data_IF_360185501499
#
_entry.id   IF_360185501499
#
_cell.length_a   1.000
_cell.length_b   1.000
_cell.length_c   1.000
_cell.angle_alpha   90.00
_cell.angle_beta   90.00
_cell.angle_gamma   90.00
#
_symmetry.space_group_name_H-M   'P 1'
#
loop_
_entity.id
_entity.type
_entity.pdbx_description
1 polymer ?
#
# COMPACT_ATOMS: atom_id res chain seq x y z
N UNK A 1 21.92 -40.44 14.73
CA UNK A 1 22.40 -39.22 15.57
C UNK A 1 22.16 -38.19 14.78
N UNK A 2 21.98 -38.05 13.18
CA UNK A 2 21.69 -36.64 12.30
C UNK A 2 19.89 -36.49 12.58
N UNK A 3 19.15 -37.26 13.70
CA UNK A 3 17.50 -36.81 13.56
C UNK A 3 17.80 -35.57 14.19
N UNK A 4 18.00 -35.35 15.19
CA UNK A 4 17.86 -34.29 16.52
C UNK A 4 18.15 -32.92 15.77
N UNK A 5 19.10 -32.27 14.91
CA UNK A 5 19.29 -31.18 14.25
C UNK A 5 17.83 -30.79 13.42
N UNK A 6 17.92 -31.77 12.78
CA UNK A 6 16.81 -31.65 11.35
C UNK A 6 15.53 -31.27 12.41
N UNK A 7 14.75 -32.07 13.06
CA UNK A 7 13.61 -31.65 14.02
C UNK A 7 13.89 -30.24 14.42
N UNK A 8 14.96 -29.84 15.00
CA UNK A 8 15.14 -28.64 15.85
C UNK A 8 15.38 -27.05 14.64
N UNK A 9 15.71 -27.15 12.95
CA UNK A 9 15.67 -26.20 12.74
C UNK A 9 13.66 -26.26 11.66
N UNK A 10 13.38 -27.53 11.57
CA UNK A 10 12.04 -27.46 11.33
C UNK A 10 11.22 -27.08 12.46
N UNK A 11 11.45 -27.30 13.55
CA UNK A 11 10.11 -26.55 14.86
C UNK A 11 10.82 -24.76 14.70
N UNK A 12 12.11 -24.06 14.01
CA UNK A 12 12.30 -22.95 14.51
C UNK A 12 11.76 -22.60 13.05
N UNK A 13 11.72 -22.74 12.04
CA UNK A 13 10.97 -22.52 10.84
C UNK A 13 8.89 -22.44 10.98
N UNK A 14 8.77 -23.52 11.46
CA UNK A 14 7.48 -23.36 12.33
C UNK A 14 6.91 -22.40 12.54
N UNK A 15 7.69 -22.41 14.24
CA UNK A 15 7.29 -21.14 14.33
C UNK A 15 7.66 -19.79 14.25
N UNK A 16 8.70 -19.47 13.02
CA UNK A 16 8.50 -18.69 12.10
C UNK A 16 7.68 -18.49 11.27
N UNK A 17 7.11 -19.04 10.67
CA UNK A 17 6.19 -18.75 9.57
C UNK A 17 5.08 -18.56 10.40
N UNK A 18 4.73 -19.11 11.41
CA UNK A 18 3.56 -19.04 12.23
C UNK A 18 3.38 -17.77 12.54
N UNK A 19 4.65 -17.47 13.67
CA UNK A 19 4.40 -16.11 14.59
C UNK A 19 4.65 -14.49 13.22
N UNK A 20 5.30 -15.16 12.16
CA UNK A 20 5.17 -14.02 11.35
C UNK A 20 3.62 -13.68 10.56
N UNK A 21 3.21 -14.92 10.21
CA UNK A 21 1.74 -15.00 9.68
C UNK A 21 0.40 -14.73 10.46
N UNK A 22 0.57 -14.39 11.96
CA UNK A 22 -0.13 -13.79 12.87
C UNK A 22 -0.10 -12.63 12.91
N UNK A 23 0.91 -11.84 12.74
CA UNK A 23 0.97 -10.56 12.89
C UNK A 23 0.61 -9.65 11.94
N UNK A 24 0.67 -10.27 10.72
CA UNK A 24 0.36 -10.05 8.97
C UNK A 24 -1.31 -10.09 9.30
N UNK A 25 -1.49 -11.17 9.86
CA UNK A 25 -3.16 -11.22 9.91
C UNK A 25 -4.09 -10.34 11.07
N UNK A 26 -3.12 -10.04 11.97
CA UNK A 26 -3.72 -9.42 12.85
C UNK A 26 -3.77 -7.63 12.29
N UNK A 27 -2.20 -7.58 11.75
CA UNK A 27 -2.06 -6.21 10.82
C UNK A 27 -3.33 -6.14 9.66
N UNK A 28 -3.56 -7.35 9.00
CA UNK A 28 -4.79 -7.38 7.97
C UNK A 28 -6.16 -6.82 8.16
N UNK A 29 -6.57 -7.68 9.59
CA UNK A 29 -7.63 -7.35 10.21
C UNK A 29 -7.85 -5.71 10.66
N UNK A 30 -6.98 -4.98 11.46
CA UNK A 30 -6.75 -3.82 11.87
C UNK A 30 -7.23 -2.81 10.62
N UNK A 31 -6.44 -3.20 9.31
CA UNK A 31 -6.66 -2.20 8.06
C UNK A 31 -8.26 -2.23 7.64
N UNK A 32 -8.80 -3.45 7.90
CA UNK A 32 -10.32 -3.76 7.37
C UNK A 32 -10.96 -2.63 8.47
N UNK A 33 -10.59 -3.09 10.14
CA UNK A 33 -11.67 -2.18 10.71
C UNK A 33 -11.36 -0.86 10.51
N UNK A 34 -9.77 0.08 9.98
CA UNK A 34 -9.39 1.34 9.38
C UNK A 34 -10.46 1.86 8.35
N UNK A 35 -10.50 0.44 7.95
CA UNK A 35 -11.64 0.86 6.15
C UNK A 35 -12.78 1.12 6.68
N UNK A 36 -13.33 0.01 7.14
CA UNK A 36 -14.77 0.41 7.65
C UNK A 36 -14.74 1.35 8.13
N UNK A 37 -14.02 2.06 9.58
CA UNK A 37 -14.50 3.05 10.28
C UNK A 37 -14.33 4.35 9.30
N UNK A 38 -13.87 4.43 8.62
CA UNK A 38 -13.09 5.54 7.65
C UNK A 38 -14.55 6.27 6.85
N UNK A 39 -14.63 4.91 5.89
CA UNK A 39 -16.23 4.75 4.85
C UNK A 39 -17.01 4.96 5.93
N UNK A 40 -17.68 4.87 7.52
CA UNK A 40 -18.91 4.93 8.34
C UNK A 40 -19.08 6.63 7.85
N UNK A 41 -17.45 7.01 8.93
CA UNK A 41 -17.63 8.68 9.16
C UNK A 41 -17.75 9.29 7.93
N UNK A 42 -17.21 8.70 6.85
CA UNK A 42 -17.70 9.54 5.27
C UNK A 42 -18.88 9.47 4.94
N UNK A 43 -19.53 8.15 5.28
CA UNK A 43 -20.73 8.10 5.11
C UNK A 43 -21.79 8.60 6.03
N UNK A 44 -21.71 8.96 7.26
CA UNK A 44 -22.46 10.06 8.12
C UNK A 44 -22.30 11.49 7.59
N UNK A 45 -21.21 11.99 6.41
CA UNK A 45 -21.40 13.19 5.83
C UNK A 45 -21.58 13.19 4.42
N UNK A 46 -22.25 12.47 3.75
CA UNK A 46 -22.43 12.07 2.52
C UNK A 46 -23.95 12.33 2.17
N UNK A 47 -24.98 12.57 3.14
CA UNK A 47 -26.24 12.60 2.58
C UNK A 47 -26.71 13.55 1.98
N UNK A 48 -25.48 14.92 1.76
CA UNK A 48 -25.48 16.00 0.94
C UNK A 48 -24.53 15.66 -0.35
N UNK A 49 -24.10 14.91 -0.85
CA UNK A 49 -22.78 14.57 -1.55
C UNK A 49 -23.69 13.87 -3.02
N UNK A 50 -23.43 14.78 -4.18
CA UNK A 50 -23.80 14.27 -5.44
C UNK A 50 -22.57 13.49 -6.29
N UNK A 51 -23.13 12.38 -7.07
CA UNK A 51 -22.23 10.93 -7.85
C UNK A 51 -20.94 11.41 -8.20
N UNK A 52 -20.28 12.58 -8.24
CA UNK A 52 -19.17 12.99 -8.72
C UNK A 52 -18.03 12.40 -7.83
N UNK A 53 -17.88 11.88 -6.72
CA UNK A 53 -17.11 11.73 -5.40
C UNK A 53 -16.81 10.46 -5.38
N UNK A 54 -16.08 9.61 -7.11
CA UNK A 54 -15.77 8.30 -7.01
C UNK A 54 -14.43 8.05 -5.93
N UNK A 55 -13.36 9.09 -6.57
CA UNK A 55 -11.84 9.90 -6.13
C UNK A 55 -11.90 8.77 -4.36
N UNK A 56 -12.53 9.83 -3.76
CA UNK A 56 -12.46 10.01 -1.84
C UNK A 56 -13.11 8.80 -1.40
N UNK A 57 -14.06 7.87 -2.06
CA UNK A 57 -14.47 6.75 -2.16
C UNK A 57 -13.88 5.73 -2.61
N UNK A 58 -12.90 6.00 -3.40
CA UNK A 58 -11.87 4.74 -3.41
C UNK A 58 -11.05 4.37 -2.16
N UNK A 59 -10.43 5.19 -1.56
CA UNK A 59 -9.58 4.96 -0.05
C UNK A 59 -10.19 4.17 0.68
N UNK A 60 -11.06 4.77 1.37
CA UNK A 60 -11.33 3.92 2.34
C UNK A 60 -11.66 2.19 1.91
N UNK A 61 -12.49 2.03 0.10
CA UNK A 61 -12.59 0.15 -0.23
C UNK A 61 -11.21 -0.17 -0.70
N UNK A 62 -10.39 0.60 -1.08
CA UNK A 62 -8.81 -0.07 -1.32
C UNK A 62 -8.07 -0.29 0.30
N UNK A 63 -8.17 -0.10 0.68
CA UNK A 63 -8.04 -0.14 2.69
C UNK A 63 -8.68 -1.47 3.00
N UNK A 64 -10.02 -1.76 2.59
CA UNK A 64 -10.33 -3.05 3.07
C UNK A 64 -10.00 -4.38 2.40
N UNK A 65 -9.65 -3.64 1.11
CA UNK A 65 -9.43 -5.08 0.00
C UNK A 65 -7.82 -5.57 0.19
N UNK A 66 -7.00 -4.01 0.51
CA UNK A 66 -5.58 -4.62 0.74
C UNK A 66 -5.71 -5.59 1.72
N UNK A 67 -6.12 -4.86 2.75
CA UNK A 67 -6.40 -5.48 4.36
C UNK A 67 -6.73 -6.90 4.43
N UNK A 68 -8.22 -7.15 3.66
CA UNK A 68 -8.82 -8.46 3.50
C UNK A 68 -7.39 -9.14 2.93
N UNK A 69 -6.80 -9.11 1.72
CA UNK A 69 -5.87 -9.46 0.90
C UNK A 69 -4.64 -10.21 1.42
N UNK A 70 -4.26 -9.42 2.38
CA UNK A 70 -3.36 -9.45 3.40
C UNK A 70 -3.63 -10.74 4.77
N UNK A 71 -5.15 -10.62 5.34
CA UNK A 71 -5.14 -11.54 5.97
C UNK A 71 -5.92 -12.99 5.48
N UNK A 72 -5.93 -12.96 4.54
CA UNK A 72 -6.36 -14.30 2.97
C UNK A 72 -5.37 -14.83 3.17
N UNK A 73 -3.94 -14.48 3.06
CA UNK A 73 -2.68 -15.07 2.80
C UNK A 73 -2.22 -15.34 4.00
N UNK A 74 -2.02 -14.97 4.66
CA UNK A 74 -1.74 -14.53 6.15
C UNK A 74 -2.48 -16.37 7.25
N UNK A 75 -3.54 -15.77 6.89
CA UNK A 75 -4.41 -17.01 6.95
C UNK A 75 -3.88 -18.41 6.49
N UNK A 76 -3.59 -18.44 5.11
CA UNK A 76 -2.92 -20.20 4.50
C UNK A 76 -1.49 -20.13 5.05
N UNK A 77 -0.79 -18.90 5.21
CA UNK A 77 0.12 -19.22 6.02
C UNK A 77 0.73 -20.24 7.62
N UNK A 78 -0.18 -19.79 8.25
CA UNK A 78 -1.20 -19.70 9.86
C UNK A 78 -1.34 -21.34 9.76
N UNK A 79 -2.71 -21.67 8.57
CA UNK A 79 -3.03 -22.67 9.07
C UNK A 79 -2.22 -23.79 8.11
N UNK A 80 -1.37 -23.22 7.43
CA UNK A 80 -0.74 -24.39 6.80
C UNK A 80 0.63 -25.09 7.54
N UNK A 81 1.20 -23.82 8.64
CA UNK A 81 1.81 -24.55 9.48
C UNK A 81 1.53 -25.25 10.50
N UNK A 82 0.12 -24.97 10.96
CA UNK A 82 -0.16 -25.72 12.25
C UNK A 82 -0.80 -26.75 11.68
N UNK A 83 -1.53 -26.87 10.78
CA UNK A 83 -2.76 -28.26 10.29
C UNK A 83 -1.38 -29.10 10.02
N UNK A 84 -0.12 -28.42 9.62
CA UNK A 84 1.04 -29.32 8.84
C UNK A 84 0.53 -30.02 7.36
N UNK A 85 -0.11 -28.68 6.72
CA UNK A 85 -0.52 -29.50 5.81
C UNK A 85 -0.13 -29.06 4.38
N UNK A 86 0.44 -30.12 3.49
CA UNK A 86 1.58 -29.64 2.36
C UNK A 86 0.43 -28.76 1.33
N UNK A 87 -0.39 -29.24 1.20
CA UNK A 87 -1.46 -28.22 -0.17
C UNK A 87 -1.54 -26.91 0.65
N UNK A 88 -2.14 -26.38 1.52
CA UNK A 88 -2.18 -24.89 2.48
C UNK A 88 -0.79 -24.51 2.24
N UNK A 89 0.31 -24.79 2.82
CA UNK A 89 1.81 -23.91 2.58
C UNK A 89 2.27 -24.18 0.67
N UNK A 90 1.85 -25.36 0.23
CA UNK A 90 2.46 -25.09 -1.35
C UNK A 90 1.54 -23.71 -1.90
N UNK A 91 0.01 -23.64 -1.33
CA UNK A 91 -0.71 -22.70 -1.93
C UNK A 91 -0.35 -21.74 -2.02
N UNK A 92 0.08 -21.10 -0.29
CA UNK A 92 0.66 -20.03 0.64
C UNK A 92 1.75 -19.48 -0.03
N UNK A 93 2.99 -20.67 -0.52
CA UNK A 93 4.16 -20.46 -1.27
C UNK A 93 3.96 -19.89 -2.72
N UNK A 94 2.70 -20.43 -3.35
CA UNK A 94 2.76 -20.18 -4.62
C UNK A 94 1.81 -18.46 -5.03
N UNK A 95 1.35 -18.42 -4.12
CA UNK A 95 0.55 -16.65 -3.54
C UNK A 95 1.69 -15.63 -3.86
N UNK A 96 2.54 -15.92 -2.32
CA UNK A 96 3.55 -15.33 -2.75
C UNK A 96 4.65 -14.89 -3.55
N UNK A 97 4.83 -16.02 -4.48
CA UNK A 97 5.30 -16.25 -5.61
C UNK A 97 4.77 -15.40 -7.14
N UNK A 98 3.28 -15.46 -7.05
CA UNK A 98 2.30 -14.99 -8.08
C UNK A 98 2.89 -13.22 -7.68
N UNK A 99 2.62 -12.57 -6.19
CA UNK A 99 2.73 -11.46 -5.60
C UNK A 99 4.09 -10.65 -6.22
N UNK A 100 5.55 -11.54 -5.95
CA UNK A 100 6.67 -10.84 -6.15
C UNK A 100 6.87 -10.88 -7.22
N UNK A 101 6.47 -11.30 -8.96
CA UNK A 101 6.01 -11.33 -10.05
C UNK A 101 5.64 -10.30 -10.10
N UNK A 102 3.87 -10.25 -9.66
CA UNK A 102 3.54 -8.73 -10.00
C UNK A 102 4.43 -7.57 -9.51
N UNK A 103 5.13 -7.73 -8.33
CA UNK A 103 5.62 -6.24 -7.78
C UNK A 103 6.60 -6.42 -8.88
N UNK A 104 7.80 -7.46 -9.85
CA UNK A 104 8.33 -7.35 -10.53
C UNK A 104 8.21 -6.49 -11.92
N UNK A 105 6.34 -6.69 -12.12
CA UNK A 105 6.35 -6.20 -13.17
C UNK A 105 5.49 -4.63 -13.00
N UNK A 106 5.22 -4.79 -11.78
CA UNK A 106 4.78 -2.88 -11.35
C UNK A 106 5.98 -2.19 -11.20
N UNK A 107 7.16 -2.95 -10.92
CA UNK A 107 8.57 -1.70 -10.39
C UNK A 107 8.85 -1.47 -11.82
N UNK A 108 9.34 -2.39 -12.83
CA UNK A 108 10.04 -1.91 -13.95
C UNK A 108 8.94 -0.99 -15.15
N UNK A 109 7.63 -1.17 -14.84
CA UNK A 109 6.56 -0.52 -15.70
C UNK A 109 6.97 0.90 -14.62
N UNK A 110 7.00 1.21 -13.16
CA UNK A 110 7.15 2.64 -12.72
C UNK A 110 8.47 2.91 -12.59
N UNK A 111 9.29 1.79 -12.88
CA UNK A 111 10.91 2.88 -13.62
C UNK A 111 11.51 3.45 -14.90
N UNK A 112 10.30 2.64 -15.81
CA UNK A 112 10.25 3.08 -17.17
C UNK A 112 10.06 4.64 -17.29
N UNK A 113 8.57 4.54 -16.70
CA UNK A 113 7.90 5.75 -16.36
C UNK A 113 8.65 6.95 -15.56
N UNK A 114 9.64 6.77 -14.75
CA UNK A 114 10.04 7.79 -14.00
C UNK A 114 11.76 7.80 -13.97
N UNK A 115 12.35 7.39 -15.49
CA UNK A 115 13.52 7.32 -15.69
C UNK A 115 13.68 8.76 -16.44
N UNK A 116 13.00 9.24 -16.87
CA UNK A 116 12.88 10.60 -17.64
C UNK A 116 12.38 11.72 -16.21
N UNK A 117 13.28 12.07 -15.79
CA UNK A 117 12.42 12.79 -14.34
C UNK A 117 12.27 14.25 -14.68
N UNK A 118 12.40 14.76 -16.53
CA UNK A 118 11.56 15.90 -16.75
C UNK A 118 10.22 15.86 -17.02
N UNK A 119 10.23 14.61 -18.01
CA UNK A 119 9.19 14.41 -18.63
C UNK A 119 8.34 13.66 -17.38
N UNK A 120 8.53 12.99 -16.34
CA UNK A 120 7.49 12.87 -15.72
C UNK A 120 7.42 13.95 -14.01
N UNK A 121 8.84 14.87 -14.16
CA UNK A 121 8.08 16.10 -13.79
C UNK A 121 6.95 16.91 -14.31
N UNK A 122 6.85 17.16 -15.62
CA UNK A 122 6.18 18.02 -16.84
C UNK A 122 4.83 17.33 -15.93
N UNK A 123 4.84 15.95 -16.44
CA UNK A 123 3.14 15.11 -16.27
C UNK A 123 2.50 14.93 -14.69
N UNK A 124 3.51 15.75 -13.90
CA UNK A 124 2.61 15.92 -12.52
C UNK A 124 2.67 17.29 -12.41
N UNK A 125 3.25 18.15 -13.02
CA UNK A 125 2.93 19.54 -13.21
C UNK A 125 1.53 19.84 -13.88
N UNK A 126 1.47 19.03 -15.03
CA UNK A 126 0.51 19.60 -16.06
C UNK A 126 -0.67 18.56 -15.44
N UNK A 127 -1.04 17.68 -14.49
CA UNK A 127 -1.96 17.22 -13.86
C UNK A 127 -2.88 17.68 -12.66
N UNK A 128 -1.13 18.86 -11.61
CA UNK A 128 -1.51 19.56 -10.63
C UNK A 128 -2.42 20.94 -11.58
N UNK A 129 -2.23 21.32 -12.89
CA UNK A 129 -2.37 22.36 -13.00
C UNK A 129 -3.77 22.34 -13.68
N UNK A 130 -4.39 20.81 -14.37
CA UNK A 130 -6.00 20.70 -14.63
C UNK A 130 -6.34 20.67 -13.29
N UNK A 131 -5.94 19.74 -12.03
CA UNK A 131 -6.81 19.47 -10.83
C UNK A 131 -7.24 21.20 -10.76
N UNK A 132 -6.14 21.74 -10.38
CA UNK A 132 -6.30 23.62 -9.87
C UNK A 132 -7.52 24.05 -11.01
N UNK A 133 -7.32 23.97 -12.06
CA UNK A 133 -7.90 24.58 -13.36
C UNK A 133 -9.48 23.95 -13.17
N UNK A 134 -10.11 22.90 -12.95
CA UNK A 134 -11.12 22.18 -12.87
C UNK A 134 -11.43 22.64 -11.71
N UNK A 135 -10.85 22.35 -10.29
CA UNK A 135 -11.62 23.02 -8.96
C UNK A 135 -12.31 24.08 -9.10
N UNK A 136 -11.40 25.10 -9.80
CA UNK A 136 -11.69 26.30 -9.87
C UNK A 136 -12.62 26.90 -11.01
N UNK A 137 -13.00 26.17 -12.00
CA UNK A 137 -14.01 25.82 -13.00
C UNK A 137 -15.49 25.63 -11.91
N UNK A 138 -15.63 24.31 -11.82
CA UNK A 138 -16.60 23.57 -11.26
C UNK A 138 -16.67 24.02 -9.89
N UNK A 139 -16.50 25.20 -9.16
CA UNK A 139 -16.48 25.23 -8.10
C UNK A 139 -16.10 24.28 -6.41
N UNK A 140 -14.96 23.21 -6.96
CA UNK A 140 -15.05 22.39 -6.29
C UNK A 140 -13.57 21.96 -5.59
N UNK A 141 -13.96 22.58 -4.13
CA UNK A 141 -12.32 23.30 -3.67
C UNK A 141 -11.56 21.84 -2.80
N UNK A 142 -12.28 20.89 -2.54
CA UNK A 142 -12.37 20.00 -1.37
C UNK A 142 -11.19 19.34 -1.89
N UNK A 143 -10.55 18.39 -2.95
CA UNK A 143 -9.43 18.27 -3.04
C UNK A 143 -8.34 19.30 -3.02
N UNK A 144 -8.04 20.53 -3.60
CA UNK A 144 -7.49 21.62 -3.77
C UNK A 144 -7.42 21.62 -2.33
N UNK A 145 -8.37 21.85 -1.43
CA UNK A 145 -8.34 22.20 -0.28
C UNK A 145 -7.52 21.38 0.57
N UNK A 146 -7.74 20.21 0.42
CA UNK A 146 -7.18 19.60 1.24
C UNK A 146 -5.03 19.34 0.76
N UNK A 147 -4.88 19.41 -0.35
CA UNK A 147 -3.91 20.08 -0.97
C UNK A 147 -3.07 20.63 -0.51
N UNK A 148 -3.90 21.71 -0.58
CA UNK A 148 -3.39 22.92 0.21
C UNK A 148 -3.22 23.12 1.47
N UNK A 149 -3.93 22.48 2.54
CA UNK A 149 -3.76 22.33 3.70
C UNK A 149 -2.67 21.08 4.19
N UNK A 150 -2.95 19.86 3.78
CA UNK A 150 -1.63 18.90 3.98
C UNK A 150 -0.39 19.35 3.41
N UNK A 151 -0.19 20.39 2.56
CA UNK A 151 1.02 20.27 1.86
C UNK A 151 1.15 21.64 2.03
N UNK A 152 0.89 22.52 3.26
CA UNK A 152 1.18 23.76 3.19
C UNK A 152 1.46 24.77 2.26
N UNK A 153 1.03 24.67 0.88
CA UNK A 153 1.33 25.00 -0.30
C UNK A 153 -0.17 25.67 -0.97
N UNK A 154 0.04 27.03 -2.09
CA UNK A 154 -0.56 27.46 -2.34
C UNK A 154 -1.13 27.72 -3.90
N UNK A 155 -2.12 27.57 -4.81
CA UNK A 155 -2.37 27.31 -6.32
C UNK A 155 -0.99 26.61 -6.68
N UNK A 156 -1.24 26.08 -7.73
CA UNK A 156 -0.35 25.56 -8.77
C UNK A 156 0.99 26.37 -8.63
N UNK A 157 1.01 27.24 -8.76
CA UNK A 157 2.89 28.06 -8.83
C UNK A 157 2.82 28.87 -7.51
N UNK A 158 1.83 29.44 -7.25
CA UNK A 158 1.99 30.49 -6.04
C UNK A 158 0.08 30.76 -5.64
N UNK A 159 0.26 31.36 -4.47
CA UNK A 159 -1.53 32.40 -4.38
C UNK A 159 -1.80 33.13 -4.94
N UNK A 160 -1.04 33.74 -6.23
CA UNK A 160 -1.32 34.69 -7.44
C UNK A 160 -2.82 33.87 -8.30
N UNK A 161 -2.58 32.56 -8.28
CA UNK A 161 -3.36 32.04 -8.75
C UNK A 161 -4.87 32.61 -8.82
N UNK A 162 -5.39 32.18 -7.16
CA UNK A 162 -6.72 33.02 -6.81
C UNK A 162 -6.65 33.96 -6.93
N UNK A 163 -5.87 35.33 -7.06
CA UNK A 163 -6.05 36.57 -7.35
C UNK A 163 -6.35 37.24 -5.79
N UNK A 164 -7.65 37.79 -5.60
CA UNK A 164 -8.02 38.27 -4.67
C UNK A 164 -9.10 37.31 -3.59
N UNK A 165 -9.49 36.53 -4.17
CA UNK A 165 -10.22 35.32 -3.35
C UNK A 165 -9.44 34.03 -3.06
N UNK A 166 -8.19 34.11 -2.11
CA UNK A 166 -7.58 33.37 -1.17
C UNK A 166 -8.16 32.51 -0.29
N UNK A 167 -9.02 30.51 -1.15
CA UNK A 167 -9.11 30.08 -0.03
C UNK A 167 -8.54 29.86 1.33
N UNK A 168 -9.43 29.72 2.31
CA UNK A 168 -9.02 29.44 3.87
C UNK A 168 -8.25 28.21 4.03
N UNK A 169 -7.69 27.29 2.99
CA UNK A 169 -7.21 26.18 2.47
C UNK A 169 -5.46 26.51 2.73
N UNK A 170 -5.71 27.65 1.83
CA UNK A 170 -4.12 28.26 1.66
C UNK A 170 -3.30 28.99 2.64
N UNK A 171 -4.44 29.25 3.41
CA UNK A 171 -3.79 30.21 4.67
C UNK A 171 -3.15 29.56 6.30
N UNK A 172 -2.14 30.17 6.57
CA UNK A 172 -1.14 29.78 7.64
C UNK A 172 -1.92 30.33 8.88
N UNK A 173 -1.69 30.09 10.23
CA UNK A 173 -2.49 30.40 11.42
C UNK A 173 -2.32 32.31 11.61
N UNK A 174 -1.16 32.98 10.52
CA UNK A 174 -1.13 34.08 10.88
C UNK A 174 -2.13 35.01 9.48
N UNK A 175 -3.09 33.64 8.85
CA UNK A 175 -3.65 34.00 8.07
C UNK A 175 -3.92 34.51 6.58
N UNK A 176 -1.93 34.56 6.42
CA UNK A 176 -1.15 34.68 5.66
C UNK A 176 -1.24 33.80 4.42
N UNK A 177 -1.12 33.84 2.96
CA UNK A 177 -0.89 32.92 2.16
C UNK A 177 0.03 32.15 2.01
N UNK A 178 0.55 30.64 1.82
CA UNK A 178 1.39 29.92 1.65
C UNK A 178 2.38 30.39 0.28
N UNK A 179 3.54 30.59 0.34
CA UNK A 179 4.46 31.35 -0.74
C UNK A 179 4.67 29.96 -1.89
N UNK A 180 4.38 28.94 -1.45
CA UNK A 180 5.10 28.09 -2.03
C UNK A 180 4.00 27.47 -2.88
N UNK A 181 4.39 27.25 -4.26
CA UNK A 181 3.59 26.62 -5.38
C UNK A 181 3.32 24.93 -5.11
N UNK A 182 2.26 24.90 -5.22
CA UNK A 182 1.62 22.91 -4.73
C UNK A 182 2.05 22.02 -5.94
N UNK A 183 2.66 22.67 -7.06
CA UNK A 183 3.59 21.80 -8.03
C UNK A 183 4.94 21.14 -7.28
N UNK A 184 5.91 22.19 -6.83
CA UNK A 184 6.81 22.39 -6.28
C UNK A 184 7.06 21.39 -5.21
N UNK A 185 5.86 20.92 -4.23
CA UNK A 185 5.87 21.14 -3.07
C UNK A 185 5.34 19.48 -2.78
N UNK A 186 4.37 19.22 -3.62
CA UNK A 186 4.05 17.95 -4.26
C UNK A 186 4.76 17.47 -5.28
N UNK A 187 5.31 17.48 -5.91
CA UNK A 187 6.55 17.21 -6.75
C UNK A 187 8.08 16.50 -5.77
N UNK A 188 8.24 17.32 -4.87
CA UNK A 188 9.48 16.80 -3.77
C UNK A 188 8.38 15.36 -2.84
N UNK A 189 7.35 15.67 -2.77
CA UNK A 189 7.12 15.33 -1.94
C UNK A 189 6.89 13.55 -2.32
N UNK A 190 6.28 13.27 -4.28
CA UNK A 190 6.58 12.20 -4.63
C UNK A 190 7.85 11.67 -4.85
N UNK A 191 9.02 12.24 -5.00
CA UNK A 191 10.03 12.42 -5.10
C UNK A 191 10.84 11.03 -3.28
N UNK A 192 10.39 11.92 -2.54
CA UNK A 192 10.35 11.46 -1.39
C UNK A 192 9.75 10.24 -0.94
N UNK A 193 8.07 10.23 -1.05
CA UNK A 193 7.77 9.13 -1.31
C UNK A 193 8.24 8.15 -1.81
N UNK A 194 8.23 7.90 -3.38
CA UNK A 194 9.07 7.00 -3.73
C UNK A 194 9.90 6.54 -3.80
N UNK A 195 11.74 7.01 -3.22
CA UNK A 195 12.73 6.07 -3.34
C UNK A 195 11.98 5.66 -1.53
N UNK A 196 11.01 6.09 -0.87
CA UNK A 196 11.21 5.23 0.47
C UNK A 196 10.14 3.84 0.28
N UNK A 197 8.45 3.93 -0.76
CA UNK A 197 8.51 3.04 -1.39
C UNK A 197 9.08 1.74 -2.12
N UNK A 198 10.48 2.01 -2.61
CA UNK A 198 11.02 1.66 -3.57
C UNK A 198 12.00 0.75 -2.23
N UNK A 199 12.31 1.73 -0.91
CA UNK A 199 13.34 0.72 -0.26
C UNK A 199 12.55 -0.17 0.69
N UNK A 200 11.10 0.08 0.86
CA UNK A 200 9.62 -0.66 1.59
C UNK A 200 9.89 -1.93 0.67
N UNK A 201 9.25 -1.89 -0.69
CA UNK A 201 8.90 -2.33 -1.68
C UNK A 201 10.40 -4.11 -1.87
N UNK A 202 11.58 -3.13 -2.14
CA UNK A 202 12.81 -4.90 -1.78
C UNK A 202 12.87 -4.83 -1.09
N UNK A 203 12.87 -4.70 0.22
CA UNK A 203 12.45 -5.21 1.65
C UNK A 203 11.57 -6.65 1.92
N UNK A 204 10.48 -6.09 1.18
CA UNK A 204 8.83 -7.23 1.25
C UNK A 204 9.00 -7.79 0.05
N UNK A 205 10.08 -7.82 -1.16
CA UNK A 205 10.19 -9.08 -2.23
C UNK A 205 11.00 -9.88 -1.10
N UNK A 206 12.45 -9.42 -0.78
CA UNK A 206 13.06 -10.37 -0.27
C UNK A 206 12.53 -11.29 1.33
N UNK A 207 11.55 -10.50 2.07
CA UNK A 207 10.92 -11.44 3.13
C UNK A 207 9.70 -12.25 1.93
N UNK A 208 9.11 -12.25 0.92
CA UNK A 208 8.36 -13.10 -0.07
C UNK A 208 9.32 -14.40 -0.53
N UNK A 209 10.07 -14.21 -0.95
CA UNK A 209 11.13 -14.80 -1.49
C UNK A 209 11.75 -15.77 0.05
N UNK A 210 11.91 -15.28 0.87
CA UNK A 210 12.47 -16.40 2.47
C UNK A 210 10.92 -17.07 2.56
N UNK A 211 9.56 -16.22 2.69
CA UNK A 211 8.63 -16.88 3.03
C UNK A 211 8.38 -18.33 2.33
N UNK A 212 8.46 -17.74 0.69
CA UNK A 212 8.31 -19.26 -0.24
C UNK A 212 9.28 -20.13 -0.13
N UNK A 213 10.37 -19.60 -0.10
CA UNK A 213 11.26 -21.04 0.45
C UNK A 213 11.19 -21.67 1.57
N UNK A 214 10.47 -21.41 2.42
CA UNK A 214 10.34 -21.51 3.77
C UNK A 214 9.47 -23.01 3.80
N UNK A 215 8.01 -22.31 2.80
CA UNK A 215 6.66 -22.53 2.98
C UNK A 215 7.12 -24.17 2.18
N UNK A 216 7.77 -23.97 0.86
CA UNK A 216 7.40 -25.12 -0.31
C UNK A 216 8.87 -26.28 0.75
N UNK A 217 9.97 -25.57 1.30
CA UNK A 217 10.56 -26.63 1.98
C UNK A 217 9.97 -27.30 3.18
N UNK A 218 9.30 -26.70 4.04
CA UNK A 218 8.04 -27.23 5.06
C UNK A 218 7.28 -28.23 4.35
N UNK A 219 6.41 -27.85 3.16
CA UNK A 219 5.65 -28.83 2.62
C UNK A 219 6.31 -29.75 2.22
N UNK A 220 7.69 -29.69 1.41
CA UNK A 220 8.57 -30.92 1.09
C UNK A 220 9.04 -31.59 1.92
N UNK A 221 9.16 -31.18 3.42
CA UNK A 221 9.57 -32.10 4.44
C UNK A 221 7.87 -33.05 4.80
N UNK A 222 7.16 -32.14 5.06
CA UNK A 222 5.57 -33.07 5.45
C UNK A 222 5.65 -34.37 4.20
N UNK A 223 5.90 -33.69 3.45
CA UNK A 223 5.34 -34.93 2.40
C UNK A 223 6.06 -35.90 2.58
N UNK A 224 7.12 -35.72 2.13
CA UNK A 224 8.95 -36.89 2.62
C UNK A 224 8.08 -37.81 4.15
N UNK A 225 8.09 -36.56 5.16
CA UNK A 225 7.79 -37.40 6.67
C UNK A 225 6.14 -38.35 6.02
N UNK A 226 5.16 -37.68 5.42
CA UNK A 226 4.11 -38.75 5.24
C UNK A 226 4.42 -39.66 4.12
N UNK A 227 4.97 -39.77 3.44
CA UNK A 227 5.52 -40.88 2.45
C UNK A 227 6.25 -41.96 3.49
N UNK A 228 7.36 -41.51 4.14
CA UNK A 228 7.79 -42.75 5.33
C UNK A 228 7.22 -43.26 5.89
N UNK A 229 6.04 -42.71 6.54
CA UNK A 229 4.54 -43.52 7.19
C UNK A 229 3.88 -44.39 6.83
N UNK A 230 3.47 -44.58 5.42
CA UNK A 230 2.99 -45.47 4.13
C UNK A 230 3.38 -46.55 3.67
N UNK A 231 5.03 -46.75 3.97
CA UNK A 231 5.98 -47.61 3.85
C UNK A 231 6.51 -48.29 5.59
#
# INVERSE_FOLDING_TARGET
MCGSAMGCAEGIVKLFVFGANIIFALGGLALIVVGVLYKLNINDFTDAIPDDYSAIGVAPILTIVVGSIIFVIAFFGCCGAIRESPCLLTTYGVILLVIFLLQIAVGVFAFIEIKDKENFQTKVNNQMDKLFAESKEKNKHELTDLIQTEFECCGPDGPSFWGSSIPKSCLDSDKTPYKSGCKTVFYDFLNKAMNVIGITLLALSALEVIGCVFSLCLSSSIKNRERRFRY
#
